data_IF_847730079090
#
_entry.id   IF_847730079090
#
_cell.length_a   1.000
_cell.length_b   1.000
_cell.length_c   1.000
_cell.angle_alpha   90.00
_cell.angle_beta   90.00
_cell.angle_gamma   90.00
#
_symmetry.space_group_name_H-M   'P 1'
#
loop_
_entity.id
_entity.type
_entity.pdbx_description
1 polymer ?
#
# COMPACT_ATOMS: atom_id res chain seq x y z
N UNK A 1 10.76 -43.48 -56.98
CA UNK A 1 11.06 -43.52 -55.29
C UNK A 1 11.00 -42.39 -54.95
N UNK A 2 9.77 -42.67 -54.13
CA UNK A 2 8.96 -41.10 -53.36
C UNK A 2 9.68 -41.20 -51.70
N UNK A 3 10.20 -39.96 -51.55
CA UNK A 3 10.54 -39.93 -49.97
C UNK A 3 9.52 -39.28 -49.48
N UNK A 4 9.05 -39.89 -48.13
CA UNK A 4 7.83 -39.28 -47.46
C UNK A 4 8.65 -38.67 -46.24
N UNK A 5 8.56 -36.87 -46.31
CA UNK A 5 8.97 -36.23 -45.31
C UNK A 5 7.81 -36.39 -43.79
N UNK A 6 8.66 -36.78 -43.04
CA UNK A 6 7.73 -37.07 -41.81
C UNK A 6 7.42 -35.12 -41.54
N UNK A 7 5.95 -34.89 -41.18
CA UNK A 7 6.15 -33.68 -40.41
C UNK A 7 6.29 -33.60 -38.92
N UNK A 8 7.05 -32.96 -38.51
CA UNK A 8 6.84 -32.82 -36.61
C UNK A 8 6.20 -31.87 -36.06
N UNK A 9 5.29 -32.55 -35.37
CA UNK A 9 4.35 -31.54 -34.64
C UNK A 9 4.55 -30.64 -33.39
N UNK A 10 5.00 -29.97 -33.78
CA UNK A 10 5.04 -28.72 -32.65
C UNK A 10 4.28 -28.56 -31.40
N UNK A 11 4.75 -28.63 -30.15
CA UNK A 11 4.12 -29.29 -29.00
C UNK A 11 4.00 -27.95 -28.85
N UNK A 12 2.70 -26.54 -28.71
CA UNK A 12 2.46 -25.80 -28.25
C UNK A 12 2.93 -25.63 -26.60
N UNK A 13 3.46 -24.24 -26.12
CA UNK A 13 3.20 -24.33 -24.50
C UNK A 13 2.39 -24.54 -23.83
N UNK A 14 2.92 -25.38 -22.98
CA UNK A 14 2.14 -26.41 -21.50
C UNK A 14 1.51 -24.97 -20.71
N UNK A 15 0.37 -24.33 -20.53
CA UNK A 15 -0.52 -23.49 -19.68
C UNK A 15 0.43 -23.91 -18.61
N UNK A 16 0.75 -22.74 -17.30
CA UNK A 16 1.05 -23.31 -16.63
C UNK A 16 -0.57 -23.44 -15.51
N UNK A 17 -0.15 -24.48 -14.57
CA UNK A 17 -1.48 -25.07 -13.08
C UNK A 17 -1.85 -23.43 -12.48
N UNK A 18 -3.06 -23.47 -12.32
CA UNK A 18 -3.63 -22.27 -11.49
C UNK A 18 -2.87 -22.27 -10.14
N UNK A 19 -2.55 -21.37 -9.65
CA UNK A 19 -1.74 -20.81 -8.52
C UNK A 19 -2.63 -21.83 -7.41
N UNK A 20 -2.51 -22.46 -6.75
CA UNK A 20 -3.18 -23.18 -5.30
C UNK A 20 -3.12 -21.90 -4.39
N UNK A 21 -4.09 -20.97 -3.78
CA UNK A 21 -4.21 -20.22 -3.29
C UNK A 21 -3.54 -21.18 -2.22
N UNK A 22 -2.35 -20.82 -1.28
CA UNK A 22 -1.62 -21.63 0.34
C UNK A 22 -2.61 -20.65 1.07
N UNK A 23 -3.11 -21.07 1.23
CA UNK A 23 -4.01 -20.65 3.23
C UNK A 23 -2.62 -19.91 3.89
N UNK A 24 -2.68 -18.43 4.07
CA UNK A 24 -1.49 -17.74 4.78
C UNK A 24 -1.20 -17.88 5.86
N UNK A 25 -0.21 -18.41 6.15
CA UNK A 25 0.02 -18.33 7.79
C UNK A 25 -0.66 -17.58 8.80
N UNK A 26 -1.80 -17.64 9.68
CA UNK A 26 -2.05 -16.63 10.32
C UNK A 26 -0.95 -15.89 11.62
N UNK A 27 -0.79 -14.59 10.60
CA UNK A 27 0.22 -13.96 11.57
C UNK A 27 -0.58 -13.12 12.99
N UNK A 28 0.34 -14.33 14.24
CA UNK A 28 -0.22 -14.18 15.42
C UNK A 28 0.86 -12.82 15.87
N UNK A 29 0.99 -11.83 15.18
CA UNK A 29 1.27 -10.45 15.98
C UNK A 29 1.36 -10.84 17.62
N UNK A 30 2.54 -10.95 18.23
CA UNK A 30 2.79 -10.73 19.59
C UNK A 30 1.69 -9.41 19.75
N UNK A 31 0.59 -9.30 21.28
CA UNK A 31 0.48 -8.20 20.98
C UNK A 31 1.26 -7.73 21.90
N UNK A 32 1.35 -6.30 21.54
CA UNK A 32 2.67 -4.80 22.31
C UNK A 32 2.04 -5.19 23.82
N UNK A 33 3.13 -5.61 24.57
CA UNK A 33 2.74 -5.06 26.49
C UNK A 33 2.35 -4.16 26.46
N UNK A 34 1.15 -3.14 26.89
CA UNK A 34 1.01 -1.89 27.42
C UNK A 34 -0.25 -1.25 26.80
N UNK A 35 -0.61 -1.84 25.35
CA UNK A 35 -1.78 -1.11 24.97
C UNK A 35 -3.19 -1.50 26.18
N UNK A 36 -3.91 -0.66 26.14
CA UNK A 36 -5.25 -1.09 26.89
C UNK A 36 -5.80 -1.97 25.61
N UNK A 37 -6.69 -3.00 26.08
CA UNK A 37 -7.48 -3.88 25.02
C UNK A 37 -8.60 -2.80 24.39
N UNK A 38 -8.81 -2.68 23.16
CA UNK A 38 -9.50 -2.19 22.97
C UNK A 38 -10.80 -2.53 22.79
N UNK A 39 -11.95 -1.66 23.31
CA UNK A 39 -13.01 -1.96 24.14
C UNK A 39 -13.91 -2.17 22.99
N UNK A 40 -15.10 -3.30 23.24
CA UNK A 40 -16.17 -3.68 22.09
C UNK A 40 -16.77 -2.16 21.32
N UNK A 41 -17.05 -1.15 22.32
CA UNK A 41 -17.23 0.24 21.80
C UNK A 41 -16.76 0.34 20.92
N UNK A 42 -15.10 0.85 21.03
CA UNK A 42 -14.59 1.59 20.00
C UNK A 42 -14.27 0.53 18.87
N UNK A 43 -14.41 -0.62 18.70
CA UNK A 43 -14.72 -1.47 17.31
C UNK A 43 -16.07 -1.05 16.75
N UNK A 44 -17.26 -0.99 17.39
CA UNK A 44 -18.56 -0.61 16.73
C UNK A 44 -18.23 0.90 16.53
N UNK A 45 -18.06 1.62 17.08
CA UNK A 45 -17.46 2.91 16.30
C UNK A 45 -16.71 2.81 15.15
N UNK A 46 -15.06 2.18 15.57
CA UNK A 46 -14.83 2.41 14.02
C UNK A 46 -15.15 1.51 12.58
N UNK A 47 -16.03 0.31 13.28
CA UNK A 47 -16.79 -0.01 12.15
C UNK A 47 -17.69 0.47 11.12
N UNK A 48 -18.93 1.14 11.96
CA UNK A 48 -19.25 2.45 11.66
C UNK A 48 -19.14 3.86 11.31
N UNK A 49 -17.82 4.51 11.24
CA UNK A 49 -17.04 5.26 10.79
C UNK A 49 -16.18 4.61 9.12
N UNK A 50 -15.90 3.70 9.07
CA UNK A 50 -15.78 3.03 7.95
C UNK A 50 -16.64 2.89 6.96
N UNK A 51 -18.08 2.47 7.61
CA UNK A 51 -18.86 2.05 6.42
C UNK A 51 -19.70 3.42 6.17
N UNK A 52 -19.57 4.24 6.84
CA UNK A 52 -20.10 5.68 6.13
C UNK A 52 -18.77 6.56 5.28
N UNK A 53 -17.55 6.07 5.20
CA UNK A 53 -16.73 6.73 4.57
C UNK A 53 -16.66 5.95 3.35
N UNK A 54 -16.75 4.40 3.56
CA UNK A 54 -16.99 3.27 2.21
C UNK A 54 -18.21 3.76 1.40
N UNK A 55 -19.32 4.38 1.83
CA UNK A 55 -20.69 5.11 1.16
C UNK A 55 -20.06 6.33 0.63
N UNK A 56 -19.43 6.87 1.10
CA UNK A 56 -18.58 8.60 0.83
C UNK A 56 -17.63 8.44 -0.06
N UNK A 57 -16.83 7.41 -0.60
CA UNK A 57 -15.79 7.50 -0.81
C UNK A 57 -15.73 5.86 -1.67
N UNK A 58 -16.73 5.71 -2.50
CA UNK A 58 -16.98 4.09 -3.27
C UNK A 58 -15.18 4.02 -3.92
N UNK A 59 -15.46 5.18 -4.73
CA UNK A 59 -14.23 4.97 -5.68
C UNK A 59 -12.89 4.98 -5.08
N UNK A 60 -12.85 4.47 -4.10
CA UNK A 60 -11.45 4.55 -3.12
C UNK A 60 -10.62 3.40 -3.37
N UNK A 61 -9.50 3.25 -3.88
CA UNK A 61 -8.58 2.83 -4.15
C UNK A 61 -6.51 2.76 -4.00
N UNK A 62 -6.12 2.19 -4.38
CA UNK A 62 -4.77 2.32 -4.74
C UNK A 62 -4.78 3.33 -5.61
N UNK A 63 -3.93 4.62 -5.52
CA UNK A 63 -4.03 5.67 -6.58
C UNK A 63 -2.83 5.26 -7.89
N UNK A 64 -2.05 4.73 -7.57
CA UNK A 64 -0.44 3.96 -7.91
C UNK A 64 -1.06 2.81 -9.43
N UNK A 65 -0.75 3.57 -10.57
CA UNK A 65 -0.96 2.61 -11.83
C UNK A 65 -0.44 1.49 -11.75
N UNK A 66 -0.68 0.32 -11.50
CA UNK A 66 0.29 -1.24 -11.50
C UNK A 66 -0.70 -2.54 -12.35
N UNK A 67 -0.10 -3.23 -13.08
CA UNK A 67 -0.31 -4.46 -13.89
C UNK A 67 -0.25 -5.93 -13.35
N UNK A 68 1.55 -5.67 -12.67
CA UNK A 68 1.88 -6.82 -12.44
C UNK A 68 2.42 -6.38 -10.77
N UNK A 69 2.55 -7.18 -9.45
CA UNK A 69 2.77 -7.14 -8.14
C UNK A 69 4.74 -6.65 -8.38
N UNK A 70 5.42 -6.46 -9.28
CA UNK A 70 6.40 -6.30 -9.83
C UNK A 70 6.30 -4.25 -9.80
N UNK A 71 5.63 -4.75 -10.84
CA UNK A 71 5.10 -2.50 -11.30
C UNK A 71 4.41 -1.94 -10.08
N UNK A 72 3.80 -2.64 -9.15
CA UNK A 72 3.28 -2.02 -8.32
C UNK A 72 4.19 -1.87 -7.19
N UNK A 73 4.96 -2.84 -6.91
CA UNK A 73 6.59 -2.69 -5.98
C UNK A 73 7.94 -1.52 -6.07
N UNK A 74 7.96 -1.08 -7.21
CA UNK A 74 8.47 -0.24 -8.15
C UNK A 74 7.98 0.96 -7.90
N UNK A 75 6.63 0.71 -8.65
CA UNK A 75 5.61 1.96 -8.92
C UNK A 75 5.95 3.28 -6.85
N UNK A 76 5.73 2.12 -6.57
CA UNK A 76 5.60 2.59 -5.04
C UNK A 76 6.65 2.50 -4.25
N UNK A 77 8.09 2.36 -4.16
CA UNK A 77 9.21 2.51 -4.19
C UNK A 77 9.61 4.33 -5.09
N UNK A 78 8.96 3.99 -6.19
CA UNK A 78 9.41 5.68 -6.86
C UNK A 78 8.67 6.61 -6.15
N UNK A 79 7.45 6.04 -6.15
CA UNK A 79 5.99 7.24 -5.03
C UNK A 79 6.63 7.85 -3.29
N UNK A 80 7.74 7.63 -2.89
CA UNK A 80 8.54 7.89 -1.61
C UNK A 80 8.52 9.22 -2.04
N UNK A 81 8.23 10.23 -1.46
CA UNK A 81 8.77 11.64 -1.29
C UNK A 81 8.29 12.46 -2.83
N UNK A 82 7.31 11.91 -3.35
CA UNK A 82 6.54 11.90 -4.57
C UNK A 82 4.85 12.00 -4.48
N UNK A 83 4.38 12.64 -5.52
CA UNK A 83 2.75 12.26 -5.88
C UNK A 83 2.72 10.67 -6.34
N UNK A 84 1.15 10.52 -6.60
CA UNK A 84 0.50 9.18 -7.07
C UNK A 84 0.82 9.33 -8.81
N UNK A 85 0.48 11.18 -8.83
CA UNK A 85 -0.08 11.62 -10.48
C UNK A 85 1.34 11.49 -11.29
N UNK A 86 2.40 11.70 -10.45
CA UNK A 86 3.61 12.07 -11.19
C UNK A 86 4.73 10.62 -11.14
N UNK A 87 4.21 9.78 -10.43
CA UNK A 87 4.56 8.47 -10.28
C UNK A 87 4.38 8.14 -11.62
N UNK A 88 2.74 7.92 -12.31
CA UNK A 88 1.88 7.34 -13.02
C UNK A 88 2.18 8.24 -14.74
N UNK A 89 2.41 9.17 -14.59
CA UNK A 89 3.10 9.64 -15.42
C UNK A 89 4.36 9.42 -16.16
N UNK A 90 5.16 9.01 -15.34
CA UNK A 90 6.37 8.57 -15.40
C UNK A 90 6.84 6.70 -15.98
N UNK A 91 5.79 6.12 -15.33
CA UNK A 91 5.90 4.59 -15.16
C UNK A 91 5.71 4.02 -16.09
N UNK A 92 4.52 4.27 -16.96
CA UNK A 92 4.43 3.99 -18.53
C UNK A 92 5.79 3.29 -19.39
N UNK A 93 6.27 4.38 -19.76
CA UNK A 93 7.59 5.17 -20.26
C UNK A 93 8.66 4.09 -19.29
N UNK A 94 8.97 3.94 -18.60
CA UNK A 94 9.73 3.10 -17.23
C UNK A 94 9.11 2.00 -17.84
N UNK A 95 7.80 1.41 -17.38
CA UNK A 95 7.81 0.08 -17.81
C UNK A 95 7.62 -0.69 -18.96
N UNK A 96 7.76 0.11 -20.61
CA UNK A 96 7.56 0.08 -21.09
C UNK A 96 9.49 -0.59 -21.82
N UNK A 97 10.48 0.18 -21.34
CA UNK A 97 11.65 -0.10 -21.41
C UNK A 97 12.00 -1.63 -20.49
N UNK A 98 11.73 -1.25 -19.48
CA UNK A 98 11.88 -2.16 -18.23
C UNK A 98 10.31 -3.05 -18.14
N UNK A 99 10.50 -4.07 -18.23
CA UNK A 99 8.91 -5.14 -18.63
C UNK A 99 8.75 -5.70 -17.34
N UNK A 100 9.98 -6.36 -16.80
CA UNK A 100 10.28 -6.75 -15.75
C UNK A 100 11.25 -6.72 -14.54
N UNK A 101 11.35 -7.51 -13.68
CA UNK A 101 12.80 -7.66 -12.74
C UNK A 101 14.26 -7.86 -13.61
N UNK A 102 13.97 -9.27 -14.17
CA UNK A 102 14.87 -9.13 -15.04
C UNK A 102 15.79 -7.85 -15.82
N UNK A 103 14.82 -7.07 -16.74
CA UNK A 103 15.35 -5.79 -17.88
C UNK A 103 15.91 -4.86 -16.38
N UNK A 104 15.43 -4.55 -15.36
CA UNK A 104 15.71 -3.47 -14.79
C UNK A 104 17.13 -3.95 -13.68
N UNK A 105 16.97 -5.21 -13.52
CA UNK A 105 18.06 -5.64 -13.04
C UNK A 105 19.65 -5.47 -13.36
N UNK A 106 19.98 -5.38 -14.77
CA UNK A 106 21.01 -5.31 -15.74
C UNK A 106 21.34 -4.02 -16.23
N UNK A 107 20.10 -3.12 -15.58
CA UNK A 107 19.69 -1.46 -15.98
C UNK A 107 21.20 -0.75 -15.60
N UNK A 108 21.68 0.29 -16.94
CA UNK A 108 22.50 1.35 -16.41
C UNK A 108 21.98 2.32 -15.33
N UNK A 109 22.53 2.46 -14.27
CA UNK A 109 21.97 3.34 -13.35
C UNK A 109 21.69 4.90 -13.77
N UNK A 110 22.51 5.11 -14.61
CA UNK A 110 22.09 6.75 -15.69
C UNK A 110 21.48 6.84 -16.72
N UNK A 111 20.71 5.53 -17.01
CA UNK A 111 19.46 5.35 -17.72
C UNK A 111 18.24 5.33 -17.32
N UNK A 112 18.27 4.78 -15.77
CA UNK A 112 17.13 4.69 -15.03
C UNK A 112 17.26 5.99 -14.37
N UNK A 113 17.89 6.42 -13.79
CA UNK A 113 18.03 8.22 -13.15
C UNK A 113 17.28 8.95 -14.28
N UNK A 114 17.38 9.27 -15.49
CA UNK A 114 16.89 10.37 -16.55
C UNK A 114 15.53 9.66 -16.58
N UNK A 115 15.00 9.14 -16.56
CA UNK A 115 13.97 8.27 -16.54
C UNK A 115 13.15 8.77 -15.77
N UNK A 116 13.50 8.41 -14.17
CA UNK A 116 12.60 8.98 -13.06
C UNK A 116 13.03 10.40 -12.44
N UNK A 117 13.92 11.18 -13.41
CA UNK A 117 14.16 12.60 -12.73
C UNK A 117 12.91 13.24 -12.37
N UNK A 118 12.01 13.56 -13.08
CA UNK A 118 10.85 14.21 -11.90
C UNK A 118 9.89 13.56 -11.34
N UNK A 119 10.31 12.01 -10.75
CA UNK A 119 10.10 11.80 -9.22
C UNK A 119 11.08 12.04 -8.11
N UNK A 120 12.29 12.91 -8.00
CA UNK A 120 12.76 13.56 -6.95
C UNK A 120 13.74 12.19 -6.25
N UNK A 121 14.82 12.97 -5.58
CA UNK A 121 15.38 11.93 -5.04
C UNK A 121 15.97 11.00 -6.43
N UNK A 122 16.20 10.89 -7.71
CA UNK A 122 16.02 9.86 -8.27
C UNK A 122 17.00 9.02 -8.29
N UNK A 123 18.74 9.92 -7.95
CA UNK A 123 19.19 8.90 -7.99
C UNK A 123 19.51 7.43 -6.71
N UNK A 124 19.11 8.16 -5.52
CA UNK A 124 18.29 6.89 -4.62
C UNK A 124 17.84 5.88 -4.86
N UNK A 125 17.01 6.30 -5.57
CA UNK A 125 15.56 5.14 -6.16
C UNK A 125 16.03 5.06 -7.15
N UNK A 126 17.04 5.26 -8.05
CA UNK A 126 17.20 4.58 -8.99
C UNK A 126 17.86 3.31 -8.69
N UNK A 127 19.42 3.62 -8.01
CA UNK A 127 19.56 2.64 -6.67
C UNK A 127 18.78 1.85 -6.12
N UNK A 128 18.30 2.31 -5.99
CA UNK A 128 17.01 0.99 -4.77
C UNK A 128 16.16 0.28 -6.06
N UNK A 129 15.59 0.87 -6.82
CA UNK A 129 14.61 -0.11 -7.83
C UNK A 129 16.14 -1.12 -8.44
N UNK A 130 16.62 -0.98 -8.93
CA UNK A 130 18.07 -2.07 -9.64
C UNK A 130 18.09 -2.81 -8.30
N UNK A 131 18.78 -2.89 -7.29
CA UNK A 131 19.00 -3.90 -6.32
C UNK A 131 18.15 -4.36 -5.92
N UNK A 132 16.59 -3.76 -6.03
CA UNK A 132 15.51 -4.45 -5.71
C UNK A 132 15.22 -5.38 -6.58
N UNK A 133 15.26 -5.16 -7.77
CA UNK A 133 15.18 -5.72 -9.01
C UNK A 133 16.24 -7.33 -9.20
N UNK A 134 17.11 -6.65 -8.50
CA UNK A 134 18.67 -7.93 -8.47
C UNK A 134 18.58 -9.24 -7.41
N UNK A 135 17.71 -8.79 -6.50
CA UNK A 135 17.24 -9.18 -5.39
C UNK A 135 16.37 -10.37 -5.92
N UNK A 136 15.09 -9.66 -6.59
CA UNK A 136 13.80 -9.91 -7.20
C UNK A 136 14.70 -11.44 -8.04
N UNK A 137 15.25 -11.23 -8.65
CA UNK A 137 15.83 -12.22 -9.93
C UNK A 137 16.72 -13.04 -9.32
N UNK A 138 17.52 -12.90 -8.48
CA UNK A 138 18.47 -14.11 -7.79
C UNK A 138 17.95 -14.47 -6.70
N UNK A 139 16.82 -14.29 -6.02
CA UNK A 139 16.32 -14.82 -4.94
C UNK A 139 15.06 -15.52 -4.85
N UNK A 140 14.21 -15.04 -5.82
CA UNK A 140 12.88 -14.81 -5.98
C UNK A 140 12.66 -15.63 -7.42
N UNK A 141 13.46 -15.70 -8.44
CA UNK A 141 13.33 -16.39 -9.82
C UNK A 141 13.00 -14.82 -10.60
N UNK A 142 12.67 -13.97 -10.28
CA UNK A 142 12.51 -12.75 -10.67
C UNK A 142 10.83 -12.03 -10.39
N UNK A 143 10.01 -12.63 -9.91
CA UNK A 143 8.61 -12.84 -8.96
C UNK A 143 8.83 -12.24 -7.45
N UNK A 144 7.63 -10.98 -7.04
CA UNK A 144 7.90 -10.72 -5.48
C UNK A 144 7.48 -11.58 -5.14
N UNK A 145 7.66 -12.03 -3.68
CA UNK A 145 7.30 -12.83 -2.86
C UNK A 145 5.81 -11.91 -2.25
N UNK A 146 5.04 -13.01 -1.49
CA UNK A 146 3.63 -12.64 -1.63
C UNK A 146 3.78 -12.54 0.60
N UNK A 147 5.06 -12.78 0.77
CA UNK A 147 5.27 -12.86 2.42
C UNK A 147 5.91 -11.29 2.96
N UNK A 148 5.69 -10.55 3.94
CA UNK A 148 6.23 -9.63 4.31
C UNK A 148 7.45 -9.51 4.86
N UNK A 149 8.09 -10.53 5.63
CA UNK A 149 9.68 -11.02 5.98
C UNK A 149 10.15 -10.85 4.43
N UNK A 150 9.97 -11.24 3.74
CA UNK A 150 10.77 -11.52 2.32
C UNK A 150 10.48 -10.17 1.78
N UNK A 151 9.86 -9.76 1.84
CA UNK A 151 9.29 -8.29 1.10
C UNK A 151 10.44 -7.29 1.86
N UNK A 152 10.20 -7.36 3.25
CA UNK A 152 11.34 -6.14 4.41
C UNK A 152 12.74 -6.78 4.05
N UNK A 153 12.95 -8.18 3.89
CA UNK A 153 14.60 -8.22 4.25
C UNK A 153 14.97 -7.67 2.28
N UNK A 154 14.21 -7.35 1.26
CA UNK A 154 14.55 -6.49 0.45
C UNK A 154 15.34 -4.77 0.83
N UNK A 155 16.38 -4.91 0.08
CA UNK A 155 17.07 -2.90 0.40
C UNK A 155 15.54 -2.01 -0.09
N UNK A 156 15.59 -1.50 0.36
CA UNK A 156 14.42 0.05 0.18
C UNK A 156 12.93 -0.68 0.38
N UNK A 157 12.90 -1.65 0.46
CA UNK A 157 11.17 -2.34 0.78
C UNK A 157 10.90 -2.27 2.29
N UNK A 158 10.59 -0.92 2.79
CA UNK A 158 9.68 -1.24 4.24
C UNK A 158 8.57 -1.82 4.38
N UNK A 159 8.05 -1.33 5.70
CA UNK A 159 7.49 -2.02 5.89
C UNK A 159 5.68 -1.52 5.45
N UNK A 160 5.54 -0.13 5.11
CA UNK A 160 4.58 0.36 4.36
C UNK A 160 4.34 -0.32 2.98
N UNK A 161 5.76 0.01 2.07
CA UNK A 161 5.55 -0.90 0.78
C UNK A 161 5.59 -2.48 1.04
N UNK A 162 6.49 -2.94 1.55
CA UNK A 162 5.65 -4.33 1.54
C UNK A 162 3.78 -4.49 1.92
N UNK A 163 2.74 -3.98 2.61
CA UNK A 163 1.61 -4.12 3.18
C UNK A 163 1.06 -3.13 1.88
N UNK A 164 1.79 -2.22 1.04
CA UNK A 164 0.97 -1.88 -0.29
C UNK A 164 0.71 -2.99 -1.25
N UNK A 165 2.02 -3.94 -1.38
CA UNK A 165 2.34 -5.08 -2.07
C UNK A 165 0.89 -5.70 -1.80
N UNK A 166 1.28 -6.50 -0.38
CA UNK A 166 0.42 -7.53 -0.42
C UNK A 166 -1.13 -7.23 -0.25
N UNK A 167 -1.67 -5.97 -0.03
CA UNK A 167 -2.71 -6.05 0.43
C UNK A 167 -3.26 -5.56 -1.15
N UNK A 168 -2.71 -5.02 -2.31
CA UNK A 168 -3.28 -4.99 -3.59
C UNK A 168 -2.73 -5.54 -4.56
N UNK A 169 -1.55 -6.16 -4.53
CA UNK A 169 -1.23 -7.30 -5.77
C UNK A 169 -1.58 -8.81 -5.31
N UNK A 170 -1.45 -9.09 -4.05
CA UNK A 170 -2.09 -10.87 -3.24
C UNK A 170 -3.34 -10.68 -2.79
N UNK A 171 -4.16 -9.77 -2.48
CA UNK A 171 -5.19 -9.54 -2.31
C UNK A 171 -5.24 -10.15 -0.32
N UNK A 172 -4.15 -9.86 -0.17
CA UNK A 172 -3.44 -10.09 1.70
C UNK A 172 -4.39 -8.97 2.51
N UNK A 173 -4.85 -9.23 3.35
CA UNK A 173 -5.26 -8.00 4.10
C UNK A 173 -4.05 -7.31 4.82
N UNK A 174 -3.95 -6.38 4.68
CA UNK A 174 -2.72 -5.58 5.30
C UNK A 174 -3.41 -3.98 6.05
N UNK A 175 -2.65 -2.65 6.26
CA UNK A 175 -3.02 -1.55 6.58
C UNK A 175 -1.65 -1.06 6.53
N UNK A 176 -1.45 -0.05 5.15
CA UNK A 176 -0.53 0.47 4.66
C UNK A 176 -0.48 2.02 5.69
N UNK A 177 0.06 2.27 6.54
CA UNK A 177 0.13 3.83 6.73
C UNK A 177 0.48 4.53 6.48
N UNK A 178 0.40 5.56 5.75
CA UNK A 178 0.83 6.98 4.80
C UNK A 178 0.47 8.05 5.71
N UNK A 179 0.78 9.50 5.51
CA UNK A 179 0.62 10.58 5.97
C UNK A 179 -1.08 11.19 6.12
N UNK A 180 -1.99 10.58 5.14
CA UNK A 180 -3.28 10.62 5.00
C UNK A 180 -3.81 9.38 5.94
N UNK A 181 -3.54 8.19 6.09
CA UNK A 181 -4.19 7.63 7.04
C UNK A 181 -3.91 7.84 8.70
N UNK A 182 -2.53 8.10 8.77
CA UNK A 182 -1.93 8.04 9.84
C UNK A 182 -2.44 9.37 10.50
N UNK A 183 -2.89 10.82 9.66
CA UNK A 183 -3.65 11.86 10.00
C UNK A 183 -5.09 11.74 10.83
N UNK A 184 -5.42 10.84 9.34
CA UNK A 184 -7.44 10.56 9.42
C UNK A 184 -7.50 9.52 10.97
N UNK A 185 -6.37 8.30 10.80
CA UNK A 185 -7.09 7.57 12.17
C UNK A 185 -7.00 8.49 13.13
N UNK A 186 -6.14 9.56 13.90
CA UNK A 186 -5.21 9.91 15.22
C UNK A 186 -6.57 10.85 14.69
N UNK A 187 -7.16 11.65 13.80
CA UNK A 187 -8.09 13.03 13.88
C UNK A 187 -9.46 12.08 14.86
N UNK A 188 -9.84 10.95 14.02
CA UNK A 188 -11.01 10.14 14.22
C UNK A 188 -10.60 9.56 16.00
N UNK A 189 -9.65 9.43 16.14
CA UNK A 189 -9.31 8.66 17.78
C UNK A 189 -9.10 7.40 17.70
N UNK A 190 -8.86 6.71 16.19
CA UNK A 190 -8.63 5.71 16.03
C UNK A 190 -7.24 5.05 16.17
N UNK A 191 -6.37 5.58 16.33
CA UNK A 191 -5.18 5.56 16.74
C UNK A 191 -4.51 6.72 17.47
N UNK A 192 -3.80 6.57 18.71
CA UNK A 192 -3.05 7.96 19.36
C UNK A 192 -1.81 7.93 19.75
N UNK A 193 -0.84 6.42 18.58
CA UNK A 193 0.62 6.44 18.40
C UNK A 193 0.90 7.72 17.07
N UNK A 194 2.00 7.74 17.24
CA UNK A 194 2.70 9.01 16.65
C UNK A 194 3.91 7.95 15.68
N UNK A 195 3.73 7.40 15.90
CA UNK A 195 5.09 6.13 15.10
C UNK A 195 4.09 5.15 14.12
N UNK A 196 4.63 4.96 12.65
CA UNK A 196 3.07 4.23 11.43
C UNK A 196 3.20 3.11 12.13
N UNK A 197 4.32 2.14 12.48
CA UNK A 197 4.19 1.16 12.56
C UNK A 197 3.29 1.07 14.27
N UNK A 198 2.98 1.35 15.16
CA UNK A 198 2.47 1.33 16.30
C UNK A 198 0.69 1.62 15.71
N UNK A 199 0.90 2.76 14.94
CA UNK A 199 -0.69 2.82 14.28
C UNK A 199 -1.06 1.91 13.45
N UNK A 200 -0.10 1.06 12.49
CA UNK A 200 -1.04 -0.41 12.02
C UNK A 200 -1.27 -1.21 13.00
N UNK A 201 -0.64 -1.23 13.98
CA UNK A 201 -1.03 -2.10 15.34
C UNK A 201 -2.49 -2.06 15.94
N UNK A 202 -2.87 -0.72 16.29
CA UNK A 202 -3.76 -0.12 16.53
C UNK A 202 -5.06 0.10 16.02
N UNK A 203 -4.95 -0.07 14.77
CA UNK A 203 -5.73 -0.17 13.80
C UNK A 203 -6.26 -1.30 13.50
N UNK A 204 -5.03 -2.58 13.45
CA UNK A 204 -5.11 -3.66 13.25
C UNK A 204 -6.01 -4.49 14.15
N UNK A 205 -5.75 -3.93 15.27
CA UNK A 205 -6.66 -4.21 16.60
C UNK A 205 -8.08 -3.79 16.84
N UNK A 206 -8.10 -2.68 16.04
CA UNK A 206 -9.23 -1.74 16.34
C UNK A 206 -10.41 -2.64 15.23
N UNK A 207 -9.97 -2.70 13.96
CA UNK A 207 -10.40 -2.81 12.59
C UNK A 207 -10.40 -4.51 12.40
N UNK A 208 -11.35 -5.03 11.78
CA UNK A 208 -11.51 -6.60 11.74
C UNK A 208 -10.79 -7.14 10.53
N UNK A 209 -9.86 -7.94 10.22
CA UNK A 209 -8.89 -7.84 9.14
C UNK A 209 -9.17 -8.11 7.83
N UNK A 210 -10.43 -8.50 7.43
CA UNK A 210 -11.52 -8.23 6.02
C UNK A 210 -11.50 -6.65 5.65
N UNK A 211 -11.53 -6.03 6.47
CA UNK A 211 -11.35 -4.62 6.42
C UNK A 211 -10.45 -3.78 6.00
N UNK A 212 -9.21 -4.47 6.63
CA UNK A 212 -8.08 -4.04 6.05
C UNK A 212 -7.47 -2.85 5.70
N UNK A 213 -7.67 -3.91 4.20
CA UNK A 213 -7.14 -3.02 2.88
C UNK A 213 -8.18 -1.78 2.39
N UNK A 214 -9.32 -2.40 2.46
CA UNK A 214 -10.30 -1.04 2.34
C UNK A 214 -10.90 0.35 3.11
N UNK A 215 -9.94 0.01 4.71
CA UNK A 215 -9.75 0.88 5.59
C UNK A 215 -8.77 1.55 5.02
N UNK A 216 -8.11 1.05 4.44
CA UNK A 216 -6.29 2.08 4.00
C UNK A 216 -6.91 2.73 2.87
N UNK A 217 -7.64 1.98 2.29
CA UNK A 217 -8.10 3.20 0.56
C UNK A 217 -9.19 4.20 0.93
N UNK A 218 -10.08 4.19 1.95
CA UNK A 218 -11.43 4.80 2.20
C UNK A 218 -10.15 5.94 3.66
N UNK A 219 -9.59 5.77 4.10
CA UNK A 219 -9.36 6.34 5.30
C UNK A 219 -7.87 7.58 4.47
N UNK A 220 -7.29 6.76 3.24
CA UNK A 220 -6.47 7.84 2.52
C UNK A 220 -7.25 8.88 1.48
N UNK A 221 -8.11 8.05 1.00
CA UNK A 221 -9.23 8.86 0.31
C UNK A 221 -9.72 10.01 0.99
N UNK A 222 -9.98 9.96 1.98
CA UNK A 222 -10.96 10.88 2.89
C UNK A 222 -9.56 11.80 3.01
N UNK A 223 -8.35 11.36 3.57
CA UNK A 223 -7.39 12.66 4.07
C UNK A 223 -6.88 13.28 3.03
N UNK A 224 -6.81 13.02 1.54
CA UNK A 224 -6.59 13.72 0.36
C UNK A 224 -7.68 14.55 0.05
N UNK A 225 -8.82 14.35 0.41
CA UNK A 225 -10.40 15.06 0.20
C UNK A 225 -11.08 15.97 0.60
N UNK A 226 -11.30 15.79 1.96
CA UNK A 226 -11.84 16.15 2.87
C UNK A 226 -11.03 16.32 3.69
N UNK A 227 -10.53 15.68 4.76
CA UNK A 227 -9.41 15.99 6.17
C UNK A 227 -8.30 16.16 5.70
N UNK A 228 -7.92 17.11 4.69
CA UNK A 228 -6.92 17.79 4.59
C UNK A 228 -6.22 18.32 5.56
N UNK A 229 -4.85 18.45 5.54
CA UNK A 229 -3.45 18.73 6.64
C UNK A 229 -3.53 19.66 7.32
N UNK A 230 -4.18 21.11 6.47
CA UNK A 230 -4.14 22.36 6.85
C UNK A 230 -5.51 23.06 7.11
N UNK A 231 -6.29 22.51 6.35
CA UNK A 231 -7.91 23.02 6.24
C UNK A 231 -8.92 22.03 6.21
N UNK A 232 -9.37 21.36 7.25
CA UNK A 232 -10.12 20.25 6.74
C UNK A 232 -11.57 20.80 6.58
N UNK A 233 -12.24 20.66 5.78
CA UNK A 233 -13.46 20.36 5.50
C UNK A 233 -14.46 19.80 6.50
N UNK A 234 -14.30 20.28 7.78
CA UNK A 234 -15.06 19.55 8.69
C UNK A 234 -16.73 19.62 9.27
N UNK A 235 -17.05 20.95 8.61
CA UNK A 235 -18.60 20.84 7.89
C UNK A 235 -19.22 19.72 7.20
N UNK A 236 -18.68 19.74 5.96
CA UNK A 236 -19.07 18.32 5.37
C UNK A 236 -18.19 17.39 5.26
N UNK A 237 -17.86 17.14 6.18
CA UNK A 237 -17.22 15.46 6.63
C UNK A 237 -18.71 14.87 6.97
N UNK A 238 -18.63 13.48 6.65
CA UNK A 238 -19.56 12.52 6.99
C UNK A 238 -19.45 11.70 8.07
N UNK A 239 -18.37 11.86 8.62
CA UNK A 239 -17.86 11.42 9.90
C UNK A 239 -17.74 12.34 10.98
N UNK A 240 -17.97 13.63 10.97
CA UNK A 240 -17.61 14.64 11.91
C UNK A 240 -18.58 14.79 13.15
N UNK A 241 -19.42 14.11 13.35
CA UNK A 241 -20.43 13.49 14.85
C UNK A 241 -19.70 12.32 15.52
N UNK A 242 -18.53 11.65 14.66
CA UNK A 242 -17.66 10.88 15.23
C UNK A 242 -16.43 10.87 15.22
N UNK A 243 -16.08 12.45 14.72
CA UNK A 243 -14.88 12.66 14.95
C UNK A 243 -14.04 13.38 16.02
N UNK A 244 -12.93 13.06 16.62
CA UNK A 244 -12.61 13.21 17.72
C UNK A 244 -12.06 14.74 17.95
N UNK A 245 -11.65 15.22 16.99
CA UNK A 245 -10.97 16.44 16.60
C UNK A 245 -11.95 17.30 16.54
N UNK A 246 -13.06 16.94 15.27
CA UNK A 246 -14.13 17.77 15.28
C UNK A 246 -15.13 18.21 16.54
N UNK A 247 -15.01 17.32 17.66
CA UNK A 247 -15.82 17.25 18.47
C UNK A 247 -14.74 18.26 19.44
N UNK A 248 -13.46 18.71 19.76
CA UNK A 248 -12.30 19.09 20.15
C UNK A 248 -12.08 20.54 19.77
N UNK A 249 -13.08 20.65 18.64
CA UNK A 249 -13.03 21.99 17.96
C UNK A 249 -14.24 23.09 18.83
N UNK A 250 -15.49 22.14 18.96
CA UNK A 250 -16.68 22.46 18.99
C UNK A 250 -16.39 23.02 20.82
N UNK A 251 -15.75 22.32 21.31
CA UNK A 251 -15.37 22.34 22.69
C UNK A 251 -14.37 23.20 23.37
N UNK A 252 -13.97 24.04 22.47
CA UNK A 252 -12.86 25.30 22.44
C UNK A 252 -12.43 25.05 23.92
N UNK A 253 -11.35 26.13 24.48
CA UNK A 253 -10.57 26.86 25.19
C UNK A 253 -11.49 26.90 26.35
N UNK A 254 -12.80 27.39 26.55
CA UNK A 254 -13.53 27.74 27.24
C UNK A 254 -14.86 27.65 27.98
N UNK A 255 -15.07 26.07 27.52
CA UNK A 255 -16.00 25.20 27.83
C UNK A 255 -16.07 24.53 29.54
N UNK A 256 -14.68 25.07 30.43
CA UNK A 256 -14.18 23.71 31.56
C UNK A 256 -14.34 24.86 32.50
N UNK A 257 -15.81 25.21 32.22
CA UNK A 257 -16.45 26.53 33.67
C UNK A 257 -17.61 26.59 33.63
N UNK A 258 -18.37 26.13 33.83
CA UNK A 258 -20.06 25.99 34.12
C UNK A 258 -20.80 24.73 35.01
#
# INVERSE_FOLDING_TARGET
>A
MAVKGKKAAGRGPRGRPPVTMLQPPALRGKRAAGAAPVDRAGRVRARKILGILEKAHRDARIYLNARSPWQLLIATILAAQCTDERVNEVTPLFFARYPDAAHLAGARPADVEGMIRSTGFFRQKARTVIECSQVLTESHGGDVPADVDALTSIGGVGRKTANVVLSNAFGQPAIAVDTHVQRVAGRLGMATAKDPDKIERQLCDLIPRELWTRATHVLGTHGRRICIAKKPDCEHCPVSRLCDYYRSLASGPGAAAS
#
